data_IF_417748792498
#
_entry.id   IF_417748792498
#
_cell.length_a   1.000
_cell.length_b   1.000
_cell.length_c   1.000
_cell.angle_alpha   90.00
_cell.angle_beta   90.00
_cell.angle_gamma   90.00
#
_symmetry.space_group_name_H-M   'P 1'
#
loop_
_entity.id
_entity.type
_entity.pdbx_description
1 polymer ?
#
# COMPACT_ATOMS: atom_id res chain seq x y z
N UNK A 1 5.75 8.22 -13.89
CA UNK A 1 4.39 7.67 -14.91
C UNK A 1 3.54 7.42 -14.83
N UNK A 2 2.26 7.74 -14.98
CA UNK A 2 1.14 6.61 -14.58
C UNK A 2 0.53 5.55 -15.12
N UNK A 3 0.09 4.20 -14.37
CA UNK A 3 -0.47 4.37 -13.41
C UNK A 3 0.60 4.13 -12.38
N UNK A 4 -0.07 4.56 -10.63
CA UNK A 4 1.08 4.87 -9.99
C UNK A 4 1.54 3.51 -9.21
N UNK A 5 0.55 2.55 -9.90
CA UNK A 5 0.80 1.15 -9.41
C UNK A 5 1.02 -0.10 -10.69
N UNK A 6 1.50 0.24 -11.47
CA UNK A 6 1.85 -0.41 -12.66
C UNK A 6 1.01 -0.95 -13.62
N UNK A 7 -0.68 -0.83 -13.10
CA UNK A 7 -1.99 -1.36 -13.71
C UNK A 7 -2.13 -1.61 -14.87
N UNK A 8 -1.36 -0.23 -14.83
CA UNK A 8 -1.64 0.37 -16.37
C UNK A 8 -1.16 1.78 -16.91
N UNK A 9 -1.30 2.25 -18.59
CA UNK A 9 -1.27 3.46 -19.11
C UNK A 9 0.54 3.54 -19.36
N UNK A 10 1.03 4.45 -19.41
CA UNK A 10 2.15 5.34 -19.58
C UNK A 10 3.42 4.53 -18.96
N UNK A 11 3.23 4.04 -17.79
CA UNK A 11 4.42 2.89 -17.05
C UNK A 11 4.09 1.56 -17.73
N UNK A 12 3.57 1.07 -18.49
CA UNK A 12 3.62 -0.33 -18.77
C UNK A 12 4.54 -0.06 -20.13
N UNK A 13 4.75 1.38 -20.69
CA UNK A 13 5.52 1.70 -22.05
C UNK A 13 6.88 1.64 -21.25
N UNK A 14 7.29 2.31 -20.38
CA UNK A 14 8.37 2.12 -19.56
C UNK A 14 8.96 1.22 -18.80
N UNK A 15 8.36 0.62 -18.64
CA UNK A 15 8.60 -1.07 -17.62
C UNK A 15 8.63 -2.08 -19.25
N UNK A 16 7.99 -1.91 -20.57
CA UNK A 16 8.15 -2.74 -21.26
C UNK A 16 9.90 -2.39 -22.29
N UNK A 17 10.00 -1.07 -22.09
CA UNK A 17 11.49 -0.32 -22.57
C UNK A 17 12.67 -0.59 -22.20
N UNK A 18 12.71 -0.84 -20.42
CA UNK A 18 13.11 -0.27 -19.65
C UNK A 18 13.58 -1.62 -18.60
N UNK A 19 12.35 -2.41 -18.01
CA UNK A 19 12.72 -3.46 -16.75
C UNK A 19 13.80 -4.35 -16.76
N UNK A 20 14.14 -4.53 -18.39
CA UNK A 20 15.15 -5.64 -18.58
C UNK A 20 16.43 -5.37 -18.58
N UNK A 21 16.67 -4.11 -18.39
CA UNK A 21 17.85 -3.36 -18.48
C UNK A 21 18.36 -3.08 -17.12
N UNK A 22 19.89 -3.85 -16.92
CA UNK A 22 20.24 -3.39 -15.56
C UNK A 22 20.95 -2.45 -15.14
N UNK A 23 20.71 -1.75 -15.90
CA UNK A 23 21.50 0.22 -15.72
C UNK A 23 19.72 0.98 -15.71
N UNK A 24 19.29 0.20 -15.26
CA UNK A 24 17.87 1.34 -14.96
C UNK A 24 17.52 1.08 -13.83
N UNK A 25 17.12 2.39 -13.12
CA UNK A 25 16.09 2.03 -12.05
C UNK A 25 14.82 2.27 -11.95
N UNK A 26 14.25 1.58 -11.19
CA UNK A 26 12.72 1.64 -10.78
C UNK A 26 12.57 1.87 -9.43
N UNK A 27 12.03 3.60 -9.22
CA UNK A 27 11.72 4.35 -7.73
C UNK A 27 9.95 4.08 -7.81
N UNK A 28 9.71 3.13 -6.70
CA UNK A 28 8.19 2.94 -6.35
C UNK A 28 7.88 4.21 -5.25
N UNK A 29 7.52 5.18 -5.31
CA UNK A 29 7.05 6.20 -3.78
C UNK A 29 5.48 5.80 -3.25
N UNK A 30 4.84 4.99 -3.59
CA UNK A 30 4.14 4.94 -2.81
C UNK A 30 3.10 3.41 -3.12
N UNK A 31 2.68 2.87 -2.29
CA UNK A 31 2.15 2.14 -1.97
C UNK A 31 1.33 1.20 -2.79
N UNK A 32 1.93 0.14 -2.74
CA UNK A 32 1.48 -0.83 -3.78
C UNK A 32 0.37 -2.35 -3.18
N UNK A 33 -0.92 -2.02 -3.69
CA UNK A 33 -1.89 -2.76 -3.26
C UNK A 33 -1.71 -4.05 -4.13
N UNK A 34 -1.80 -5.28 -3.19
CA UNK A 34 -2.44 -6.79 -3.54
C UNK A 34 -3.24 -6.96 -4.79
N UNK A 35 -2.47 -7.77 -5.79
CA UNK A 35 -3.35 -8.32 -7.35
C UNK A 35 -2.43 -7.23 -8.29
N UNK A 36 -1.55 -6.24 -7.71
CA UNK A 36 -1.53 -4.97 -8.93
C UNK A 36 -0.14 -5.09 -9.45
N UNK A 37 0.61 -5.17 -10.18
CA UNK A 37 1.74 -5.73 -11.21
C UNK A 37 2.68 -4.91 -10.28
N UNK A 38 2.84 -3.89 -9.99
CA UNK A 38 3.64 -3.08 -8.90
C UNK A 38 4.02 -3.91 -7.70
N UNK A 39 3.16 -3.92 -7.12
CA UNK A 39 3.59 -5.08 -6.05
C UNK A 39 3.99 -6.35 -6.32
N UNK A 40 3.50 -6.97 -7.06
CA UNK A 40 4.46 -7.83 -7.48
C UNK A 40 6.23 -7.81 -8.27
N UNK A 41 6.51 -6.46 -8.69
CA UNK A 41 7.95 -6.16 -8.73
C UNK A 41 8.33 -5.64 -7.28
N UNK A 42 7.36 -5.08 -6.59
CA UNK A 42 8.19 -4.89 -5.15
C UNK A 42 8.28 -6.41 -4.52
N UNK A 43 7.86 -6.89 -4.47
CA UNK A 43 7.79 -8.32 -4.05
C UNK A 43 9.30 -9.18 -5.15
N UNK A 44 9.43 -8.44 -5.96
CA UNK A 44 10.63 -9.37 -6.37
C UNK A 44 10.19 -10.16 -7.26
N UNK A 45 9.27 -10.24 -8.02
CA UNK A 45 9.31 -11.15 -9.21
C UNK A 45 10.30 -10.78 -10.12
N UNK A 46 10.86 -12.15 -11.14
CA UNK A 46 11.52 -12.31 -12.14
C UNK A 46 11.47 -12.10 -13.58
N UNK A 47 9.85 -11.87 -13.47
CA UNK A 47 9.51 -11.84 -14.81
C UNK A 47 8.05 -11.32 -14.78
N UNK A 48 7.62 -10.23 -15.73
CA UNK A 48 6.33 -9.65 -15.39
C UNK A 48 5.67 -9.98 -17.29
N UNK A 49 5.05 -9.87 -17.06
CA UNK A 49 3.94 -9.77 -18.61
C UNK A 49 3.02 -8.38 -19.49
N UNK A 50 3.58 -8.05 -20.02
CA UNK A 50 3.11 -6.82 -20.63
C UNK A 50 2.88 -7.24 -21.97
N UNK A 51 1.86 -7.21 -22.29
CA UNK A 51 0.93 -6.75 -24.17
C UNK A 51 1.16 -8.56 -23.98
N UNK A 52 0.93 -9.48 -23.37
CA UNK A 52 1.23 -11.02 -24.05
C UNK A 52 2.71 -11.53 -23.55
N UNK A 53 3.63 -10.42 -23.22
CA UNK A 53 4.73 -10.87 -23.79
C UNK A 53 5.80 -10.80 -22.04
N UNK A 54 6.59 -12.14 -21.78
CA UNK A 54 7.53 -11.83 -20.99
C UNK A 54 8.96 -11.18 -20.81
N UNK A 55 8.78 -10.05 -19.83
CA UNK A 55 10.14 -9.27 -19.63
C UNK A 55 11.09 -9.91 -18.57
N UNK A 56 12.37 -9.58 -18.40
CA UNK A 56 13.07 -10.55 -17.24
C UNK A 56 13.12 -8.84 -16.37
N UNK A 57 12.96 -9.13 -14.89
CA UNK A 57 13.08 -8.07 -14.29
C UNK A 57 14.31 -7.86 -14.37
N UNK A 58 15.29 -6.81 -14.30
CA UNK A 58 17.20 -6.78 -14.47
C UNK A 58 17.02 -5.45 -14.17
N UNK A 59 16.58 -4.37 -13.85
CA UNK A 59 16.51 -3.09 -13.30
C UNK A 59 16.57 -3.02 -12.23
N UNK A 60 17.04 -2.47 -11.18
CA UNK A 60 17.26 -2.34 -9.76
C UNK A 60 16.03 -1.26 -9.51
N UNK A 61 15.19 -2.17 -8.33
CA UNK A 61 14.11 -1.58 -7.61
C UNK A 61 14.15 -1.51 -6.24
N UNK A 62 13.73 -0.01 -6.24
CA UNK A 62 13.80 1.06 -4.86
C UNK A 62 12.63 1.48 -4.37
N UNK A 63 12.19 1.63 -2.86
CA UNK A 63 10.98 1.58 -2.86
C UNK A 63 11.66 2.61 -2.07
N UNK A 64 10.59 3.91 -1.36
CA UNK A 64 10.40 4.60 -0.61
C UNK A 64 9.58 5.06 -0.17
N UNK A 65 9.23 4.93 1.73
CA UNK A 65 8.80 4.62 2.62
C UNK A 65 7.56 5.97 2.69
N UNK A 66 8.28 7.12 2.37
CA UNK A 66 7.76 8.68 3.18
C UNK A 66 7.37 9.51 2.15
N UNK A 67 6.63 9.24 0.95
CA UNK A 67 6.20 9.88 -0.26
C UNK A 67 4.60 9.66 -0.78
N UNK A 68 4.06 8.33 0.62
CA UNK A 68 2.94 8.20 0.21
C UNK A 68 1.70 9.12 0.42
N UNK A 69 1.96 9.80 0.80
CA UNK A 69 0.78 11.12 1.43
C UNK A 69 0.04 10.65 2.43
N UNK A 70 0.32 9.57 2.98
CA UNK A 70 -0.71 8.42 3.80
C UNK A 70 -0.26 8.68 5.74
N UNK A 71 -0.44 9.16 6.54
CA UNK A 71 -0.04 9.11 7.53
C UNK A 71 0.22 7.73 8.06
N UNK A 72 1.51 7.41 9.11
CA UNK A 72 2.02 6.33 9.16
C UNK A 72 0.87 5.73 10.50
N UNK A 73 1.31 4.15 11.28
CA UNK A 73 0.74 3.75 12.49
C UNK A 73 1.04 4.81 13.28
N UNK A 74 1.95 5.04 13.79
CA UNK A 74 2.14 6.28 14.94
C UNK A 74 0.87 7.34 14.88
N UNK A 75 1.52 8.55 13.69
CA UNK A 75 0.68 8.92 13.23
C UNK A 75 -1.30 9.08 13.14
N UNK A 76 -1.47 8.12 12.98
CA UNK A 76 -2.86 7.49 13.49
C UNK A 76 -3.58 7.39 14.75
N UNK A 77 -2.47 6.53 15.57
CA UNK A 77 -2.99 6.63 16.77
C UNK A 77 -2.35 8.37 17.63
N UNK A 78 -1.67 9.10 17.11
CA UNK A 78 -1.77 10.28 17.93
C UNK A 78 -2.56 11.07 17.49
N UNK A 79 -3.23 10.89 15.94
CA UNK A 79 -4.22 11.62 15.35
C UNK A 79 -5.73 11.39 16.46
N UNK A 80 -5.61 9.49 16.45
CA UNK A 80 -6.87 9.32 17.73
C UNK A 80 -6.71 9.56 18.85
N UNK A 81 -5.91 10.04 19.51
CA UNK A 81 -5.20 10.31 20.79
C UNK A 81 -5.89 11.76 21.13
N UNK A 82 -6.02 12.78 20.47
CA UNK A 82 -6.44 14.27 20.65
C UNK A 82 -7.65 14.23 20.33
N UNK A 83 -9.05 12.99 20.34
CA UNK A 83 -10.21 12.78 20.51
C UNK A 83 -10.65 13.06 22.22
N UNK A 84 -11.09 13.16 22.81
CA UNK A 84 -11.13 13.63 24.18
C UNK A 84 -12.47 12.42 24.87
N UNK A 85 -13.81 11.74 24.29
CA UNK A 85 -14.08 10.77 24.47
C UNK A 85 -13.83 9.83 23.91
N UNK A 86 -12.32 9.83 23.12
CA UNK A 86 -12.13 8.36 22.43
C UNK A 86 -13.45 7.51 21.86
N UNK A 87 -14.25 8.08 20.66
CA UNK A 87 -15.19 7.31 20.01
C UNK A 87 -14.80 6.21 19.37
N UNK A 88 -15.77 5.59 19.27
CA UNK A 88 -15.71 4.21 18.38
C UNK A 88 -15.08 4.31 17.09
N UNK A 89 -14.41 3.66 16.84
CA UNK A 89 -13.08 3.43 15.57
C UNK A 89 -13.55 2.07 14.64
N UNK A 90 -13.84 2.49 13.42
CA UNK A 90 -14.02 1.40 12.45
C UNK A 90 -12.83 1.76 11.53
N UNK A 91 -11.83 0.65 11.38
CA UNK A 91 -10.68 0.70 10.53
C UNK A 91 -11.41 0.26 9.32
N UNK A 92 -11.10 1.05 8.09
CA UNK A 92 -11.95 0.77 6.26
C UNK A 92 -10.29 0.83 5.83
N UNK A 93 -10.22 0.65 4.68
CA UNK A 93 -9.29 0.79 3.15
C UNK A 93 -7.68 0.86 4.25
N UNK A 94 -7.76 -0.42 4.29
CA UNK A 94 -6.55 -1.29 4.30
C UNK A 94 -6.13 -2.86 4.56
N UNK A 95 -5.05 -3.01 4.40
CA UNK A 95 -5.09 -4.65 4.47
C UNK A 95 -5.31 -5.00 5.92
N UNK A 96 -5.74 -6.60 6.33
CA UNK A 96 -6.04 -6.43 7.19
C UNK A 96 -4.80 -6.90 8.35
N UNK A 97 -3.51 -7.06 7.42
CA UNK A 97 -1.94 -7.60 8.62
C UNK A 97 -1.75 -6.21 8.74
N UNK A 98 -2.20 -5.13 8.46
CA UNK A 98 -2.22 -3.45 8.75
C UNK A 98 -2.97 -3.08 9.82
N UNK A 99 -4.21 -3.76 9.25
CA UNK A 99 -5.49 -3.17 10.48
C UNK A 99 -4.93 -3.83 11.55
N UNK A 100 -4.95 -4.99 11.53
CA UNK A 100 -5.26 -5.46 13.15
C UNK A 100 -3.94 -5.02 14.16
N UNK A 101 -2.53 -4.63 13.71
CA UNK A 101 -1.55 -3.96 14.45
C UNK A 101 -2.33 -2.98 14.85
N UNK A 102 -2.83 -2.19 14.03
CA UNK A 102 -3.49 -0.40 14.13
C UNK A 102 -4.72 -0.72 15.38
N UNK A 103 -5.98 -1.83 15.33
CA UNK A 103 -6.61 -2.27 16.22
C UNK A 103 -6.07 -2.22 17.57
N UNK A 104 -4.87 -3.37 17.76
CA UNK A 104 -4.28 -3.56 18.89
C UNK A 104 -3.49 -2.43 19.84
N UNK A 105 -3.22 -1.73 19.24
CA UNK A 105 -2.45 -0.57 19.29
C UNK A 105 -3.39 0.54 20.11
N UNK A 106 -4.44 0.99 19.52
CA UNK A 106 -5.39 1.77 19.57
C UNK A 106 -6.14 1.14 21.00
N UNK A 107 -6.35 -0.11 20.60
CA UNK A 107 -7.03 -0.92 22.43
C UNK A 107 -6.20 -0.86 23.60
N UNK A 108 -4.87 -1.21 23.00
CA UNK A 108 -3.89 -1.65 24.47
C UNK A 108 -3.10 0.10 24.88
N UNK A 109 -2.92 0.83 24.06
CA UNK A 109 -2.62 2.04 24.53
C UNK A 109 -3.67 3.24 25.03
N UNK A 110 -4.47 3.15 23.88
CA UNK A 110 -5.87 3.96 24.56
C UNK A 110 -6.93 3.88 25.07
N UNK A 111 -7.14 2.84 25.13
CA UNK A 111 -8.23 1.87 25.76
C UNK A 111 -9.60 2.17 24.44
N UNK A 112 -8.80 2.08 23.41
CA UNK A 112 -10.62 2.86 21.63
C UNK A 112 -11.07 1.54 21.69
N UNK A 113 -12.55 1.70 21.87
CA UNK A 113 -13.32 1.29 21.23
C UNK A 113 -13.00 0.90 19.43
N UNK A 114 -12.07 0.10 19.27
CA UNK A 114 -11.93 -0.14 17.91
C UNK A 114 -11.92 -1.38 17.44
N UNK A 115 -12.34 -1.50 15.69
CA UNK A 115 -12.61 -3.31 15.47
C UNK A 115 -12.19 -2.62 13.88
N UNK A 116 -12.17 -3.67 13.08
CA UNK A 116 -12.25 -3.94 11.94
C UNK A 116 -13.38 -3.64 10.92
N UNK A 117 -13.93 -2.49 9.93
CA UNK A 117 -14.74 -3.06 9.55
C UNK A 117 -15.02 -3.83 8.54
N UNK A 118 -16.17 -4.83 8.28
CA UNK A 118 -16.53 -6.11 7.41
C UNK A 118 -17.27 -5.47 6.68
N UNK A 119 -17.41 -5.94 4.89
CA UNK A 119 -17.93 -5.65 3.97
C UNK A 119 -19.83 -6.15 4.29
N UNK A 120 -20.50 -4.71 3.80
CA UNK A 120 -21.54 -4.92 4.26
C UNK A 120 -22.26 -4.52 5.63
N UNK A 121 -21.32 -4.12 6.54
CA UNK A 121 -21.60 -4.05 7.58
C UNK A 121 -22.59 -2.77 7.91
N UNK A 122 -23.52 -3.03 8.66
CA UNK A 122 -24.20 -1.33 9.14
C UNK A 122 -23.81 -1.43 10.39
N UNK A 123 -23.76 -0.17 10.68
CA UNK A 123 -23.57 0.57 11.81
C UNK A 123 -24.79 1.38 12.65
N UNK A 124 -25.02 1.60 13.58
CA UNK A 124 -26.50 2.30 14.12
C UNK A 124 -25.70 3.67 15.04
N UNK A 125 -25.39 4.80 14.51
CA UNK A 125 -24.76 6.06 15.12
C UNK A 125 -25.84 6.52 16.28
#
# INVERSE_FOLDING_TARGET
AGSGMCSGGRIHHHLKNNIWRPECHLVIVGYQAYGTLGRRIVDGVKKVKLWGDYYPVRAQVHTIGGLSAHADQNDLVDWYDAFENKPPVYLVHGEERAQKPLVAKLKNDLNAPASIAVYEQTIDI
#
